data_IF_289716760634
#
_entry.id   IF_289716760634
#
_cell.length_a   1.000
_cell.length_b   1.000
_cell.length_c   1.000
_cell.angle_alpha   90.00
_cell.angle_beta   90.00
_cell.angle_gamma   90.00
#
_symmetry.space_group_name_H-M   'P 1'
#
loop_
_entity.id
_entity.type
_entity.pdbx_description
1 polymer ?
#
# COMPACT_ATOMS: atom_id res chain seq x y z
N UNK A 1 -55.76 -40.83 -43.73
CA UNK A 1 -55.10 -39.77 -43.51
C UNK A 1 -54.92 -39.24 -42.17
N UNK A 2 -53.60 -39.91 -41.38
CA UNK A 2 -52.66 -39.82 -40.46
C UNK A 2 -51.43 -38.76 -40.74
N UNK A 3 -51.93 -37.48 -40.32
CA UNK A 3 -51.02 -36.39 -40.17
C UNK A 3 -49.54 -36.74 -39.17
N UNK A 4 -48.87 -36.77 -39.49
CA UNK A 4 -47.39 -36.92 -38.47
C UNK A 4 -47.34 -35.62 -38.54
N UNK A 5 -47.14 -35.17 -36.92
CA UNK A 5 -46.70 -33.91 -36.34
C UNK A 5 -45.52 -33.40 -36.80
N UNK A 6 -44.80 -32.60 -37.61
CA UNK A 6 -43.13 -32.57 -38.32
C UNK A 6 -42.48 -32.00 -37.17
N UNK A 7 -42.84 -32.38 -35.71
CA UNK A 7 -42.24 -31.85 -34.56
C UNK A 7 -41.56 -33.14 -33.98
N UNK A 8 -41.85 -34.33 -34.67
CA UNK A 8 -41.35 -35.82 -34.41
C UNK A 8 -40.01 -36.40 -35.03
N UNK A 9 -39.73 -35.23 -36.18
CA UNK A 9 -38.42 -36.16 -37.10
C UNK A 9 -36.87 -35.77 -37.01
N UNK A 10 -36.92 -34.44 -35.47
CA UNK A 10 -35.45 -34.01 -35.69
C UNK A 10 -35.17 -35.07 -33.95
N UNK A 11 -36.22 -36.15 -33.72
CA UNK A 11 -35.23 -36.59 -32.12
C UNK A 11 -35.63 -38.23 -32.56
N UNK A 12 -36.33 -38.88 -33.86
CA UNK A 12 -35.89 -39.88 -34.62
C UNK A 12 -34.57 -39.95 -35.10
N UNK A 13 -34.09 -38.83 -35.65
CA UNK A 13 -32.48 -38.64 -36.41
C UNK A 13 -31.18 -39.21 -35.26
N UNK A 14 -31.90 -38.37 -34.07
CA UNK A 14 -30.22 -38.62 -32.94
C UNK A 14 -30.29 -40.18 -32.57
N UNK A 15 -31.24 -40.86 -32.84
CA UNK A 15 -30.93 -42.20 -32.34
C UNK A 15 -30.41 -43.56 -32.86
N UNK A 16 -29.81 -42.61 -34.05
CA UNK A 16 -28.94 -43.61 -34.77
C UNK A 16 -27.60 -43.85 -34.89
N UNK A 17 -27.25 -42.92 -33.97
CA UNK A 17 -25.55 -42.52 -33.46
C UNK A 17 -25.14 -44.27 -33.11
N UNK A 18 -24.74 -45.46 -34.15
CA UNK A 18 -24.16 -46.53 -33.56
C UNK A 18 -22.69 -46.42 -33.26
N UNK A 19 -22.25 -46.95 -32.06
CA UNK A 19 -21.06 -46.97 -31.94
C UNK A 19 -20.14 -47.77 -32.59
N UNK A 20 -19.23 -47.04 -33.55
CA UNK A 20 -18.12 -48.02 -34.52
C UNK A 20 -17.13 -48.69 -33.49
N UNK A 21 -17.03 -50.43 -33.82
CA UNK A 21 -15.90 -50.77 -33.50
C UNK A 21 -15.38 -51.34 -34.39
N UNK A 22 -13.91 -50.61 -34.47
CA UNK A 22 -13.22 -50.66 -34.78
C UNK A 22 -12.10 -52.20 -35.06
N UNK A 23 -12.05 -53.21 -35.65
CA UNK A 23 -11.43 -54.15 -35.72
C UNK A 23 -10.08 -53.69 -36.99
N UNK A 24 -8.76 -54.46 -36.55
CA UNK A 24 -7.90 -53.67 -37.37
C UNK A 24 -7.83 -55.65 -38.09
N UNK A 25 -7.24 -55.02 -39.57
CA UNK A 25 -7.31 -56.81 -39.74
C UNK A 25 -5.58 -56.20 -40.89
N UNK A 26 -4.74 -57.85 -40.88
CA UNK A 26 -3.24 -57.44 -41.59
C UNK A 26 -3.61 -58.56 -42.47
N UNK A 27 -2.47 -58.47 -43.84
CA UNK A 27 -2.28 -59.26 -44.78
C UNK A 27 -1.07 -59.28 -45.15
N UNK A 28 -0.13 -59.85 -46.22
CA UNK A 28 1.23 -59.75 -46.43
C UNK A 28 0.51 -59.25 -48.38
N UNK A 29 1.53 -58.21 -48.39
CA UNK A 29 1.46 -57.80 -49.99
C UNK A 29 2.33 -58.53 -50.91
N UNK A 30 2.44 -58.42 -52.40
CA UNK A 30 3.04 -59.41 -52.69
C UNK A 30 4.78 -59.09 -53.07
N UNK A 31 4.81 -58.11 -52.10
CA UNK A 31 6.45 -58.10 -51.71
C UNK A 31 6.89 -58.37 -50.50
N UNK A 32 5.84 -58.86 -49.68
CA UNK A 32 6.40 -59.75 -48.40
C UNK A 32 6.53 -59.11 -47.50
N UNK A 33 5.78 -57.44 -47.23
CA UNK A 33 5.33 -56.73 -46.08
C UNK A 33 4.42 -57.02 -45.75
N UNK A 34 4.18 -56.85 -44.39
CA UNK A 34 3.43 -56.89 -43.07
C UNK A 34 2.16 -55.53 -43.58
N UNK A 35 1.16 -55.42 -44.31
CA UNK A 35 0.68 -54.11 -43.87
C UNK A 35 -0.71 -54.42 -42.85
N UNK A 36 -1.13 -53.24 -42.57
CA UNK A 36 -2.16 -53.08 -41.05
C UNK A 36 -3.17 -52.08 -41.81
N UNK A 37 -4.60 -52.75 -42.19
CA UNK A 37 -5.67 -51.89 -42.83
C UNK A 37 -6.72 -52.11 -41.96
N UNK A 38 -7.95 -51.09 -41.45
CA UNK A 38 -8.86 -50.68 -41.04
C UNK A 38 -9.67 -50.94 -42.34
N UNK A 39 -9.29 -51.26 -43.48
CA UNK A 39 -10.66 -51.92 -44.39
C UNK A 39 -10.72 -53.14 -44.86
N UNK A 40 -11.42 -54.27 -44.33
CA UNK A 40 -11.61 -55.46 -44.96
C UNK A 40 -11.51 -55.77 -46.19
N UNK A 41 -10.23 -56.62 -46.64
CA UNK A 41 -9.80 -57.34 -48.13
C UNK A 41 -10.47 -58.72 -48.07
N UNK A 42 -10.71 -59.22 -49.42
CA UNK A 42 -10.65 -60.57 -49.26
C UNK A 42 -9.74 -61.47 -49.15
N UNK A 43 -9.40 -61.94 -47.91
CA UNK A 43 -8.76 -63.25 -47.47
C UNK A 43 -7.90 -62.65 -46.16
N UNK A 44 -8.48 -61.42 -45.75
CA UNK A 44 -7.87 -61.44 -44.47
C UNK A 44 -8.19 -62.30 -43.11
N UNK A 45 -7.31 -62.67 -42.15
CA UNK A 45 -7.42 -63.35 -41.23
C UNK A 45 -7.29 -62.77 -40.06
N UNK A 46 -8.03 -63.09 -39.39
CA UNK A 46 -8.13 -62.16 -37.44
C UNK A 46 -7.02 -62.39 -36.97
N UNK A 47 -6.23 -61.61 -36.35
CA UNK A 47 -5.24 -61.90 -35.12
C UNK A 47 -6.10 -61.99 -34.32
N UNK A 48 -5.86 -62.83 -33.19
CA UNK A 48 -6.23 -62.91 -31.24
C UNK A 48 -5.08 -62.51 -30.82
N UNK A 49 -5.15 -61.19 -30.57
CA UNK A 49 -4.02 -60.33 -29.62
C UNK A 49 -4.07 -61.22 -27.65
N UNK A 50 -2.70 -61.39 -27.29
CA UNK A 50 -2.66 -62.14 -26.49
C UNK A 50 -3.11 -61.11 -25.15
N UNK A 51 -3.73 -61.99 -24.02
CA UNK A 51 -3.58 -61.01 -22.89
C UNK A 51 -2.75 -60.47 -22.64
N UNK A 52 -3.00 -59.18 -22.01
CA UNK A 52 -1.85 -58.07 -21.62
C UNK A 52 -1.49 -58.35 -19.95
N UNK A 53 -0.29 -58.39 -19.88
CA UNK A 53 0.42 -58.37 -17.95
C UNK A 53 -0.16 -57.70 -17.50
N UNK A 54 -0.80 -57.76 -16.10
CA UNK A 54 -0.89 -56.93 -15.22
C UNK A 54 -0.61 -57.29 -14.17
N UNK A 55 0.33 -55.90 -13.89
CA UNK A 55 0.84 -55.81 -12.01
C UNK A 55 -0.52 -55.58 -11.67
N UNK A 56 -0.55 -56.54 -10.66
CA UNK A 56 -1.03 -56.16 -9.27
C UNK A 56 -1.21 -55.54 -8.41
N UNK A 57 -0.94 -54.15 -8.42
CA UNK A 57 -1.24 -53.32 -7.20
C UNK A 57 -1.53 -53.43 -6.25
N UNK A 58 -0.43 -53.71 -5.12
CA UNK A 58 -0.82 -53.55 -3.76
C UNK A 58 -1.38 -52.78 -3.04
N UNK A 59 -2.64 -52.75 -2.19
CA UNK A 59 -3.27 -51.39 -1.82
C UNK A 59 -2.55 -50.64 -1.26
N UNK A 60 -2.21 -49.27 -1.82
CA UNK A 60 -1.54 -48.01 -1.33
C UNK A 60 -2.07 -47.31 -0.02
N UNK A 61 -1.65 -47.43 0.57
CA UNK A 61 -1.27 -46.63 2.59
C UNK A 61 -2.17 -45.60 1.68
N UNK A 62 -3.34 -45.17 2.21
CA UNK A 62 -3.81 -44.10 2.05
C UNK A 62 -2.98 -42.90 2.85
N UNK A 63 -2.09 -42.33 1.96
CA UNK A 63 -1.26 -40.65 3.03
C UNK A 63 -2.33 -39.69 3.09
N UNK A 64 -2.51 -39.28 4.01
CA UNK A 64 -3.35 -38.10 3.98
C UNK A 64 -3.29 -37.09 3.10
N UNK A 65 -4.72 -36.80 2.46
CA UNK A 65 -4.90 -35.68 1.48
C UNK A 65 -4.10 -34.53 2.45
N UNK A 66 -2.89 -34.13 1.48
CA UNK A 66 -2.92 -32.63 1.93
C UNK A 66 -4.07 -31.88 2.09
N UNK A 67 -4.18 -31.16 3.12
CA UNK A 67 -5.09 -29.99 3.25
C UNK A 67 -5.48 -28.80 2.31
N UNK A 68 -6.28 -29.20 1.54
CA UNK A 68 -6.62 -27.60 0.42
C UNK A 68 -5.80 -26.14 1.46
N UNK A 69 -5.05 -25.33 0.50
CA UNK A 69 -4.84 -24.29 1.22
C UNK A 69 -5.99 -23.42 1.91
N UNK A 70 -5.99 -23.24 3.09
CA UNK A 70 -7.52 -22.52 3.32
C UNK A 70 -7.34 -21.05 2.46
N UNK A 71 -8.28 -20.70 1.87
CA UNK A 71 -8.24 -19.74 0.89
C UNK A 71 -8.25 -18.25 2.03
N UNK A 72 -7.19 -17.32 1.88
CA UNK A 72 -6.96 -16.41 2.66
C UNK A 72 -8.89 -15.94 2.81
N UNK A 73 -8.94 -15.90 3.92
CA UNK A 73 -10.52 -15.30 4.31
C UNK A 73 -10.39 -13.96 3.54
N UNK A 74 -10.15 -13.13 2.91
CA UNK A 74 -10.70 -11.48 2.47
C UNK A 74 -11.06 -11.33 3.66
N UNK A 75 -9.86 -10.44 4.55
CA UNK A 75 -10.40 -9.71 5.78
C UNK A 75 -11.53 -8.59 5.25
N UNK A 76 -12.52 -8.37 5.38
CA UNK A 76 -13.09 -6.84 5.22
C UNK A 76 -12.12 -5.97 5.07
N UNK A 77 -12.19 -4.70 3.94
CA UNK A 77 -11.30 -3.64 3.93
C UNK A 77 -11.56 -2.58 4.52
N UNK A 78 -11.04 -2.27 5.81
CA UNK A 78 -11.71 -1.02 6.39
C UNK A 78 -10.79 0.18 5.85
N UNK A 79 -11.67 0.96 6.23
CA UNK A 79 -11.68 2.09 4.96
C UNK A 79 -11.83 3.27 6.44
N UNK A 80 -10.86 4.62 6.24
CA UNK A 80 -11.56 6.01 7.05
C UNK A 80 -12.12 6.89 6.05
N UNK A 81 -13.16 7.22 6.46
CA UNK A 81 -13.89 8.17 5.12
C UNK A 81 -13.44 9.08 5.38
N UNK A 82 -12.71 10.06 6.39
CA UNK A 82 -11.97 10.95 6.66
C UNK A 82 -10.77 10.87 7.95
N UNK A 83 -9.49 11.98 7.24
CA UNK A 83 -8.59 12.21 7.74
C UNK A 83 -8.61 13.77 7.18
N UNK A 84 -8.08 14.15 8.82
CA UNK A 84 -8.23 16.05 8.56
C UNK A 84 -7.24 16.66 9.66
N UNK A 85 -6.27 17.55 9.21
CA UNK A 85 -5.42 18.47 9.88
C UNK A 85 -7.14 19.51 10.62
N UNK A 86 -6.79 19.33 11.88
CA UNK A 86 -7.46 20.51 12.49
C UNK A 86 -7.48 21.95 13.15
N UNK A 87 -5.32 21.79 13.39
CA UNK A 87 -4.99 22.80 13.87
C UNK A 87 -3.30 22.18 13.27
N UNK A 88 -2.66 23.33 12.89
CA UNK A 88 -3.09 24.72 12.62
C UNK A 88 -3.99 24.91 11.20
N UNK A 89 -4.92 26.09 10.93
CA UNK A 89 -5.64 26.16 10.13
C UNK A 89 -4.72 25.91 8.45
N UNK A 90 -5.23 25.48 7.24
CA UNK A 90 -4.74 26.29 5.73
C UNK A 90 -4.07 27.17 5.87
N UNK A 91 -2.78 27.67 5.47
CA UNK A 91 -2.12 28.88 5.15
C UNK A 91 -1.94 29.88 6.76
N UNK A 92 -1.81 29.02 7.81
CA UNK A 92 -1.79 29.76 9.07
C UNK A 92 -0.24 30.44 9.02
N UNK A 93 -0.17 31.55 9.74
CA UNK A 93 1.29 32.14 9.83
C UNK A 93 1.23 32.03 11.37
N UNK A 94 2.13 31.03 12.00
CA UNK A 94 2.32 30.88 13.18
C UNK A 94 4.14 31.90 13.65
N UNK A 95 3.48 32.39 14.86
CA UNK A 95 5.08 33.07 15.34
C UNK A 95 4.99 32.50 16.84
N UNK A 96 6.68 32.10 16.03
CA UNK A 96 7.22 31.59 17.73
C UNK A 96 8.24 31.68 17.64
N UNK A 97 9.11 32.52 18.65
CA UNK A 97 11.04 32.42 18.91
C UNK A 97 11.63 31.14 18.55
N UNK A 98 11.19 29.92 19.27
CA UNK A 98 11.77 29.06 19.03
C UNK A 98 11.09 27.61 18.14
N UNK A 99 10.30 28.08 17.41
CA UNK A 99 9.48 27.20 16.28
C UNK A 99 9.24 26.08 16.91
N UNK A 100 8.20 26.69 17.74
CA UNK A 100 7.46 25.38 18.00
C UNK A 100 5.32 25.65 18.12
N UNK A 101 5.35 24.12 17.07
CA UNK A 101 4.32 24.26 16.82
C UNK A 101 3.15 22.60 17.03
N UNK A 102 1.45 23.19 17.38
CA UNK A 102 1.01 22.06 17.89
C UNK A 102 0.29 21.81 16.56
N UNK A 103 0.03 20.12 16.02
CA UNK A 103 -0.14 19.68 15.54
C UNK A 103 -1.72 19.04 15.78
N UNK A 104 -3.01 19.17 15.73
CA UNK A 104 -4.15 18.28 15.77
C UNK A 104 -4.83 17.81 15.02
N UNK A 105 -5.51 16.89 15.12
CA UNK A 105 -5.78 15.79 13.83
C UNK A 105 -7.25 15.48 14.27
N UNK A 106 -7.91 15.01 13.16
CA UNK A 106 -9.23 14.16 13.35
C UNK A 106 -9.08 13.31 12.44
N UNK A 107 -10.19 11.77 12.44
CA UNK A 107 -10.38 10.91 11.47
C UNK A 107 -11.84 10.43 11.90
N UNK A 108 -12.40 9.95 10.92
CA UNK A 108 -13.79 9.34 11.04
C UNK A 108 -13.59 8.29 10.04
N UNK A 109 -14.19 7.08 10.63
CA UNK A 109 -13.94 6.59 12.34
C UNK A 109 -12.88 6.79 12.86
N UNK A 110 -13.13 7.09 14.11
CA UNK A 110 -12.08 6.85 14.98
C UNK A 110 -10.89 6.20 15.38
N UNK A 111 -9.13 6.59 15.38
CA UNK A 111 -8.23 5.50 15.13
C UNK A 111 -8.75 4.04 15.57
N UNK A 112 -8.46 3.12 14.83
CA UNK A 112 -8.92 1.76 14.96
C UNK A 112 -7.77 0.91 15.97
N UNK A 113 -7.98 0.36 16.53
CA UNK A 113 -7.21 -0.72 17.29
C UNK A 113 -5.93 -1.13 16.32
N UNK A 114 -5.02 -1.34 17.14
CA UNK A 114 -3.65 -1.53 16.17
C UNK A 114 -3.22 -0.11 15.52
N UNK A 115 -4.10 0.30 14.79
CA UNK A 115 -3.17 1.46 13.74
C UNK A 115 -2.56 2.66 14.43
N UNK A 116 -1.82 3.39 13.72
CA UNK A 116 -0.90 4.66 14.45
C UNK A 116 -1.43 5.89 13.18
N UNK A 117 -1.05 7.19 14.54
CA UNK A 117 -0.75 8.03 12.97
C UNK A 117 0.64 8.27 13.04
N UNK A 118 1.11 8.81 11.70
CA UNK A 118 2.88 9.40 11.78
C UNK A 118 2.10 11.07 10.68
N UNK A 119 3.11 11.78 11.57
CA UNK A 119 3.06 13.31 10.94
C UNK A 119 4.38 13.20 10.25
N UNK A 120 3.98 14.17 9.16
CA UNK A 120 4.92 14.34 7.78
C UNK A 120 5.12 15.75 8.17
N UNK A 121 6.56 16.49 8.39
CA UNK A 121 6.64 17.46 7.60
C UNK A 121 7.52 17.82 6.28
N UNK A 122 7.15 18.56 5.65
CA UNK A 122 7.66 18.60 4.31
C UNK A 122 8.31 17.16 3.69
N UNK A 123 7.15 16.44 4.04
CA UNK A 123 7.42 14.98 3.64
C UNK A 123 7.93 14.03 4.39
N UNK A 124 8.58 14.82 5.39
CA UNK A 124 9.52 13.66 6.17
C UNK A 124 8.95 13.41 7.61
N UNK A 125 8.71 11.92 8.06
CA UNK A 125 8.47 11.93 9.74
C UNK A 125 9.06 12.81 10.71
N UNK A 126 8.33 12.96 11.23
CA UNK A 126 8.62 13.75 12.86
C UNK A 126 9.01 13.34 13.57
N UNK A 127 8.30 12.13 14.13
CA UNK A 127 8.26 11.44 15.16
C UNK A 127 8.10 9.61 14.62
N UNK A 128 8.63 8.81 15.41
CA UNK A 128 7.56 7.42 15.74
C UNK A 128 6.01 7.26 15.49
N UNK A 129 5.66 6.80 14.69
CA UNK A 129 3.79 6.69 15.08
C UNK A 129 3.14 6.09 16.03
N UNK A 130 2.20 6.84 16.27
CA UNK A 130 1.44 6.44 17.67
C UNK A 130 0.41 6.98 17.45
N UNK A 131 -0.42 6.37 18.27
CA UNK A 131 -2.04 6.35 18.69
C UNK A 131 -2.67 7.87 18.74
N UNK A 132 -1.55 8.86 19.11
CA UNK A 132 -2.01 10.11 19.88
C UNK A 132 -2.80 10.82 18.23
N UNK A 133 -3.37 11.57 18.38
CA UNK A 133 -3.95 12.54 17.07
C UNK A 133 -3.16 13.84 17.29
N UNK A 134 -2.51 14.23 18.68
CA UNK A 134 -1.54 15.21 18.87
C UNK A 134 -0.31 15.44 18.89
N UNK A 135 -0.04 16.40 18.07
CA UNK A 135 1.67 16.48 17.86
C UNK A 135 2.71 17.32 18.66
N UNK A 136 3.68 17.45 18.94
CA UNK A 136 4.38 18.91 19.79
C UNK A 136 5.20 18.37 18.54
N UNK A 137 5.73 19.84 17.44
CA UNK A 137 6.99 20.20 16.68
C UNK A 137 7.87 20.98 17.72
N UNK A 138 9.08 21.38 17.57
CA UNK A 138 9.81 22.32 18.25
C UNK A 138 11.08 22.21 17.17
N UNK A 139 11.51 23.61 17.27
CA UNK A 139 12.69 23.98 16.43
C UNK A 139 12.24 24.21 14.83
N UNK A 140 11.32 24.46 14.58
CA UNK A 140 10.96 24.21 13.24
C UNK A 140 11.00 25.67 12.63
N UNK A 141 11.47 25.45 11.29
CA UNK A 141 12.43 27.15 10.92
C UNK A 141 11.37 28.13 10.53
N UNK A 142 11.67 28.74 10.36
CA UNK A 142 11.38 30.10 9.73
C UNK A 142 11.31 29.68 8.11
N UNK A 143 9.92 30.14 7.42
CA UNK A 143 9.30 30.39 5.95
C UNK A 143 8.08 29.48 5.87
N UNK A 144 7.59 29.14 4.68
CA UNK A 144 6.94 28.21 4.51
C UNK A 144 7.18 26.59 4.58
N UNK A 145 6.16 25.87 5.03
CA UNK A 145 6.25 24.59 5.51
C UNK A 145 5.14 23.56 5.18
N UNK A 146 5.30 22.51 5.01
CA UNK A 146 3.73 21.37 4.78
C UNK A 146 3.69 20.83 5.37
N UNK A 147 2.52 20.53 5.81
CA UNK A 147 1.93 19.51 6.86
C UNK A 147 1.70 18.37 6.42
N UNK A 148 1.33 16.71 7.07
CA UNK A 148 0.73 15.97 5.82
C UNK A 148 0.65 14.79 7.03
N UNK A 149 -0.35 14.41 7.33
CA UNK A 149 -0.54 12.94 8.19
C UNK A 149 -1.19 11.79 7.66
N UNK A 150 -0.51 10.59 7.75
CA UNK A 150 -0.94 9.27 7.35
C UNK A 150 -1.42 8.73 8.80
N UNK A 151 -2.41 7.63 8.79
CA UNK A 151 -2.96 6.73 9.13
C UNK A 151 -1.53 5.85 8.75
N UNK A 152 -0.96 4.19 9.72
CA UNK A 152 -0.35 3.48 9.57
C UNK A 152 -1.43 1.93 9.76
N UNK A 153 -1.34 0.96 9.32
CA UNK A 153 -2.09 -0.23 9.65
C UNK A 153 -1.25 -0.87 10.55
N UNK A 154 -1.80 -1.91 10.97
CA UNK A 154 -1.07 -2.82 11.84
C UNK A 154 0.27 -3.59 11.01
N UNK A 155 0.15 -3.49 9.85
CA UNK A 155 1.57 -4.17 8.92
C UNK A 155 2.22 -2.80 9.02
N UNK A 156 2.12 -1.59 9.04
CA UNK A 156 2.80 -0.36 8.64
C UNK A 156 2.03 0.30 7.12
N UNK A 157 1.66 -0.38 6.48
CA UNK A 157 1.10 -0.11 5.71
C UNK A 157 0.11 1.60 5.42
N UNK A 158 0.15 2.13 4.43
CA UNK A 158 -0.84 3.48 4.28
C UNK A 158 -2.20 2.76 4.22
N UNK A 159 -2.73 3.68 5.29
CA UNK A 159 -4.69 2.97 5.60
C UNK A 159 -5.44 4.27 4.91
N UNK A 160 -4.68 5.56 5.38
CA UNK A 160 -5.19 6.80 5.02
C UNK A 160 -4.25 7.91 4.61
N UNK A 161 -3.97 8.94 4.35
CA UNK A 161 -2.92 10.40 3.87
C UNK A 161 -4.01 11.26 3.94
N UNK A 162 -3.49 12.54 4.51
CA UNK A 162 -4.50 13.64 4.21
C UNK A 162 -3.30 14.83 3.14
N UNK A 163 -3.91 15.67 1.77
CA UNK A 163 -3.32 16.40 1.24
C UNK A 163 -2.46 17.18 1.93
N UNK A 164 -1.48 17.79 1.47
CA UNK A 164 -0.89 18.36 2.09
C UNK A 164 -1.09 20.15 2.49
N UNK A 165 -0.78 20.33 3.67
CA UNK A 165 -1.28 21.62 3.50
C UNK A 165 -0.55 22.63 4.63
N UNK A 166 -0.34 23.77 3.72
CA UNK A 166 0.48 24.28 3.67
C UNK A 166 0.52 25.37 5.18
N UNK A 167 1.83 25.81 5.92
CA UNK A 167 1.50 26.58 6.96
C UNK A 167 2.93 27.70 6.79
N UNK A 168 3.02 28.58 7.76
CA UNK A 168 4.15 29.53 7.42
C UNK A 168 4.63 29.74 8.72
N UNK A 169 5.97 29.94 9.58
CA UNK A 169 6.47 29.83 10.61
C UNK A 169 7.50 30.93 10.35
N UNK A 170 6.84 31.91 11.15
CA UNK A 170 7.81 33.38 11.49
C UNK A 170 8.43 33.22 13.13
N UNK A 171 9.40 33.29 13.05
CA UNK A 171 10.54 33.64 14.09
C UNK A 171 10.92 34.87 14.32
N UNK A 172 11.13 35.29 15.20
CA UNK A 172 11.40 36.78 15.53
C UNK A 172 13.19 37.00 15.55
N UNK A 173 13.66 37.99 15.27
CA UNK A 173 15.81 38.29 14.83
C UNK A 173 15.70 38.65 16.01
N UNK A 174 17.41 38.91 16.49
CA UNK A 174 17.52 39.46 17.54
C UNK A 174 17.30 40.53 17.40
N UNK A 175 17.66 41.51 16.03
CA UNK A 175 17.73 42.91 15.49
C UNK A 175 16.16 42.68 16.09
N UNK A 176 15.11 42.30 15.63
CA UNK A 176 13.75 43.06 16.31
C UNK A 176 13.21 43.01 17.48
N UNK A 177 13.78 41.45 18.60
CA UNK A 177 14.35 41.83 19.70
C UNK A 177 14.95 43.18 20.11
N UNK A 178 16.22 43.44 19.75
CA UNK A 178 16.66 44.92 20.35
C UNK A 178 15.74 45.83 19.67
N UNK A 179 14.74 46.32 18.58
CA UNK A 179 14.20 47.24 18.34
C UNK A 179 12.64 47.12 18.93
N UNK A 180 12.46 46.15 19.95
CA UNK A 180 11.47 46.41 20.77
C UNK A 180 11.88 46.67 22.36
N UNK A 181 12.86 45.86 22.82
CA UNK A 181 13.66 46.24 23.81
C UNK A 181 15.21 46.60 23.49
N UNK A 182 15.45 48.24 23.56
CA UNK A 182 16.63 48.82 23.64
C UNK A 182 17.90 47.91 24.25
N UNK A 183 18.68 48.36 23.58
CA UNK A 183 19.75 47.72 24.53
C UNK A 183 20.62 48.91 25.76
N UNK A 184 20.51 48.47 27.07
CA UNK A 184 21.26 49.73 27.75
C UNK A 184 22.74 49.32 28.02
N UNK A 185 23.35 50.20 28.62
CA UNK A 185 24.54 50.17 28.45
C UNK A 185 25.20 48.96 29.52
N UNK A 186 24.07 48.41 30.03
CA UNK A 186 24.60 47.57 31.55
C UNK A 186 23.84 46.07 30.94
N UNK A 187 22.91 45.95 29.54
CA UNK A 187 22.84 44.86 28.93
C UNK A 187 23.46 43.96 27.95
N UNK A 188 24.82 44.77 27.40
CA UNK A 188 25.63 44.40 26.42
C UNK A 188 26.48 43.20 27.32
N UNK A 189 26.46 42.04 26.23
CA UNK A 189 27.08 40.81 27.11
C UNK A 189 26.25 39.93 28.40
N UNK A 190 25.43 40.30 28.24
CA UNK A 190 24.28 39.49 29.14
C UNK A 190 23.15 39.06 28.23
N UNK A 191 22.37 39.65 27.12
CA UNK A 191 21.52 39.99 25.87
C UNK A 191 22.09 38.95 25.05
N UNK A 192 21.87 38.28 24.56
CA UNK A 192 22.35 37.89 23.11
C UNK A 192 21.81 39.05 22.23
N UNK A 193 21.16 39.18 21.93
CA UNK A 193 20.79 40.37 21.16
C UNK A 193 22.01 41.89 21.44
N UNK A 194 22.53 42.14 22.42
CA UNK A 194 23.39 42.71 22.84
C UNK A 194 24.73 42.47 22.96
N UNK A 195 25.31 42.21 22.08
CA UNK A 195 27.02 41.91 21.79
C UNK A 195 28.00 42.76 22.50
N UNK A 196 28.80 42.38 23.65
CA UNK A 196 29.73 43.41 24.07
C UNK A 196 30.46 44.45 22.65
N UNK A 197 30.58 43.70 21.78
CA UNK A 197 31.07 44.54 20.96
C UNK A 197 30.22 45.82 20.21
N UNK A 198 29.18 45.54 20.67
CA UNK A 198 28.19 47.13 20.12
C UNK A 198 28.20 48.10 21.12
N UNK A 199 29.04 47.42 22.02
CA UNK A 199 28.61 48.77 23.42
C UNK A 199 29.15 49.61 23.69
N UNK A 200 28.54 51.23 23.35
CA UNK A 200 29.02 52.12 22.97
C UNK A 200 30.19 52.66 24.12
N UNK A 201 30.85 53.34 23.60
CA UNK A 201 32.08 53.67 24.74
C UNK A 201 31.61 54.81 25.73
N UNK A 202 31.93 54.65 27.03
CA UNK A 202 31.21 55.80 27.89
C UNK A 202 31.85 56.97 27.81
N UNK A 203 31.45 57.95 27.36
CA UNK A 203 31.51 59.67 27.30
C UNK A 203 32.00 59.64 28.56
N UNK A 204 33.36 59.75 29.05
CA UNK A 204 33.89 60.26 30.05
C UNK A 204 33.46 61.78 30.11
N UNK A 205 32.57 61.77 30.97
CA UNK A 205 32.01 63.57 31.61
C UNK A 205 33.34 64.28 31.86
N UNK A 206 34.02 65.21 30.78
CA UNK A 206 34.71 66.07 31.15
C UNK A 206 34.56 67.00 31.81
N UNK A 207 34.14 66.72 33.09
CA UNK A 207 34.29 67.70 34.18
C UNK A 207 35.57 68.69 33.75
N UNK A 208 35.50 69.81 32.75
CA UNK A 208 36.05 70.60 32.69
C UNK A 208 35.11 71.71 34.23
N UNK A 209 36.22 72.30 35.50
CA UNK A 209 35.73 73.24 36.08
C UNK A 209 35.19 74.79 34.86
N UNK A 210 34.14 74.83 35.37
CA UNK A 210 33.71 75.92 34.33
C UNK A 210 34.29 77.27 35.62
N UNK A 211 35.29 77.69 35.67
CA UNK A 211 36.12 79.07 36.16
C UNK A 211 35.61 79.78 36.79
#
# INVERSE_FOLDING_TARGET
MIRVPIRLLPLLLTLCAGSALAEIYTYIDSQGNRVFTDQRHAGAKTVPLPPVNRLSLTPTVSLPKPAAPEKPKVQPIFHYQMLRILVPDPDATIRSTEGNLIVSVTSEPGLMPGHTYRLLLDGKPTAAPGPSPVFALNNIDRGSHQLAVEILDDLGRIAERTANQPFHMVRISLAQKRQANPCQTADYGQRPECPLADKPEEESSSILPFL
#
